data_IF_263669652324
#
_entry.id   IF_263669652324
#
_cell.length_a   1.000
_cell.length_b   1.000
_cell.length_c   1.000
_cell.angle_alpha   90.00
_cell.angle_beta   90.00
_cell.angle_gamma   90.00
#
_symmetry.space_group_name_H-M   'P 1'
#
loop_
_entity.id
_entity.type
_entity.pdbx_description
1 polymer ?
#
# COMPACT_ATOMS: atom_id res chain seq x y z
N UNK A 1 24.10 -100.39 -9.08
CA UNK A 1 23.34 -99.89 -9.94
C UNK A 1 21.68 -99.76 -9.45
N UNK A 2 21.12 -98.77 -9.56
CA UNK A 2 19.58 -98.02 -9.41
C UNK A 2 19.60 -98.43 -8.15
N UNK A 3 19.03 -97.41 -7.66
CA UNK A 3 17.94 -96.48 -7.82
C UNK A 3 17.79 -94.71 -7.78
N UNK A 4 17.47 -94.51 -8.64
CA UNK A 4 17.68 -92.54 -8.44
C UNK A 4 15.99 -92.59 -8.21
N UNK A 5 15.95 -91.93 -6.70
CA UNK A 5 15.25 -91.32 -6.23
C UNK A 5 14.48 -89.75 -7.04
N UNK A 6 13.59 -89.50 -7.64
CA UNK A 6 12.96 -88.33 -8.12
C UNK A 6 12.24 -88.09 -7.55
N UNK A 7 12.96 -86.70 -6.18
CA UNK A 7 11.95 -86.25 -5.74
C UNK A 7 11.66 -84.83 -6.42
N UNK A 8 10.17 -85.01 -6.54
CA UNK A 8 9.43 -84.33 -7.32
C UNK A 8 8.84 -83.30 -6.07
N UNK A 9 10.11 -82.23 -5.83
CA UNK A 9 9.43 -80.68 -5.18
C UNK A 9 8.63 -79.72 -5.96
N UNK A 10 7.21 -79.84 -5.24
CA UNK A 10 6.30 -78.78 -6.03
C UNK A 10 6.38 -78.14 -5.09
N UNK A 11 7.19 -76.42 -6.19
CA UNK A 11 7.39 -75.19 -5.59
C UNK A 11 5.49 -74.66 -5.44
N UNK A 12 4.96 -74.81 -4.10
CA UNK A 12 3.75 -73.68 -4.41
C UNK A 12 4.16 -72.28 -3.83
N UNK A 13 4.40 -71.63 -5.38
CA UNK A 13 4.63 -70.04 -5.28
C UNK A 13 3.17 -69.77 -4.99
N UNK A 14 3.30 -69.32 -3.53
CA UNK A 14 2.56 -68.22 -2.89
C UNK A 14 2.65 -67.13 -3.00
N UNK A 15 1.63 -66.36 -3.83
CA UNK A 15 1.33 -65.20 -4.35
C UNK A 15 1.03 -64.19 -3.29
N UNK A 16 2.05 -63.87 -1.83
CA UNK A 16 1.33 -63.19 -1.04
C UNK A 16 1.26 -61.59 -2.01
N UNK A 17 -0.15 -61.10 -2.48
CA UNK A 17 -0.26 -59.98 -2.90
C UNK A 17 -0.36 -59.02 -1.50
N UNK A 18 0.95 -57.94 -1.93
CA UNK A 18 1.10 -57.38 -1.07
C UNK A 18 0.30 -56.08 -0.81
N UNK A 19 -0.95 -56.34 0.21
CA UNK A 19 -1.82 -55.16 -0.02
C UNK A 19 -1.18 -53.70 -0.41
N UNK A 20 -1.44 -53.14 -1.29
CA UNK A 20 -0.64 -52.22 -2.00
C UNK A 20 -0.72 -50.57 -1.27
N UNK A 21 0.45 -49.98 -0.56
CA UNK A 21 0.20 -49.36 0.24
C UNK A 21 0.58 -48.22 -0.13
N UNK A 22 -0.36 -47.13 -0.34
CA UNK A 22 -0.25 -45.67 -1.13
C UNK A 22 0.49 -44.86 0.03
N UNK A 23 1.14 -44.32 0.09
CA UNK A 23 1.43 -43.19 0.55
C UNK A 23 0.91 -41.98 -0.20
N UNK A 24 -0.12 -41.42 0.64
CA UNK A 24 -0.65 -40.08 0.42
C UNK A 24 -0.10 -38.88 0.55
N UNK A 25 -0.14 -38.14 -0.68
CA UNK A 25 0.41 -36.67 -0.59
C UNK A 25 0.11 -36.08 -1.36
N UNK A 26 -0.05 -34.42 -1.04
CA UNK A 26 -0.62 -33.54 -1.85
C UNK A 26 0.24 -32.52 -1.61
N UNK A 27 0.18 -31.64 -2.79
CA UNK A 27 0.52 -30.00 -2.33
C UNK A 27 -0.90 -29.26 -2.99
N UNK A 28 -1.04 -27.84 -1.83
CA UNK A 28 -1.55 -26.64 -2.65
C UNK A 28 -1.09 -25.77 -3.05
N UNK A 29 -1.20 -25.19 -4.14
CA UNK A 29 -0.47 -23.69 -4.45
C UNK A 29 -0.34 -22.66 -3.86
N UNK A 30 -0.58 -22.32 -2.28
CA UNK A 30 -0.16 -21.90 -1.69
C UNK A 30 -1.29 -22.06 -0.17
N UNK A 31 -1.27 -22.29 1.23
CA UNK A 31 -1.86 -22.28 2.24
C UNK A 31 -2.80 -21.44 2.86
N UNK A 32 -2.42 -20.06 2.24
CA UNK A 32 -3.68 -18.85 2.49
C UNK A 32 -4.32 -18.92 1.09
N UNK A 33 -5.35 -18.12 1.11
CA UNK A 33 -6.07 -17.43 0.08
C UNK A 33 -7.25 -16.74 0.09
N UNK A 34 -7.80 -16.06 -0.48
CA UNK A 34 -9.13 -14.77 -0.26
C UNK A 34 -10.58 -16.09 -0.83
N UNK A 35 -11.32 -15.71 -0.53
CA UNK A 35 -12.57 -16.39 -0.57
C UNK A 35 -12.76 -16.13 -2.61
N UNK A 36 -13.58 -16.60 -2.71
CA UNK A 36 -13.61 -17.32 -4.40
C UNK A 36 -12.11 -17.21 -5.34
N UNK A 37 -11.22 -17.27 -4.85
CA UNK A 37 -9.86 -17.68 -5.24
C UNK A 37 -9.75 -18.81 -5.57
N UNK A 38 -9.25 -19.44 -7.12
CA UNK A 38 -9.01 -20.41 -7.43
C UNK A 38 -7.82 -21.10 -6.17
N UNK A 39 -8.31 -21.97 -5.77
CA UNK A 39 -6.82 -22.95 -5.10
C UNK A 39 -6.72 -24.35 -5.97
N UNK A 40 -5.35 -24.21 -6.10
CA UNK A 40 -5.00 -25.48 -7.42
C UNK A 40 -4.20 -26.93 -6.57
N UNK A 41 -5.12 -27.80 -6.26
CA UNK A 41 -4.49 -28.74 -5.72
C UNK A 41 -3.67 -29.86 -6.62
N UNK A 42 -2.63 -30.04 -6.17
CA UNK A 42 -1.91 -31.47 -7.06
C UNK A 42 -1.39 -32.43 -6.02
N UNK A 43 -1.59 -33.69 -7.22
CA UNK A 43 -1.60 -35.50 -6.26
C UNK A 43 -0.18 -35.11 -6.01
N UNK A 44 0.91 -35.77 -5.10
CA UNK A 44 1.89 -36.22 -5.06
C UNK A 44 1.84 -37.49 -4.57
N UNK A 45 0.42 -38.16 -4.13
CA UNK A 45 0.77 -39.78 -3.81
C UNK A 45 1.38 -40.45 -4.86
N UNK A 46 2.42 -41.52 -3.75
CA UNK A 46 2.42 -42.46 -4.46
C UNK A 46 2.51 -43.87 -3.97
N UNK A 47 2.54 -45.27 -4.61
CA UNK A 47 2.59 -46.60 -4.20
C UNK A 47 3.81 -46.97 -4.05
N UNK A 48 3.94 -47.80 -3.06
CA UNK A 48 5.55 -48.02 -2.38
C UNK A 48 6.12 -49.76 -3.27
N UNK A 49 4.66 -50.41 -4.02
CA UNK A 49 5.48 -50.98 -5.02
C UNK A 49 5.24 -51.01 -6.41
N UNK A 50 4.66 -49.35 -6.52
CA UNK A 50 4.72 -48.77 -7.97
C UNK A 50 3.61 -49.26 -8.80
N UNK A 51 2.60 -50.25 -8.05
CA UNK A 51 1.78 -49.84 -8.71
C UNK A 51 0.34 -48.84 -9.64
N UNK A 52 -0.42 -48.57 -10.38
CA UNK A 52 -0.70 -47.43 -11.01
C UNK A 52 -1.75 -46.86 -9.29
N UNK A 53 -1.56 -45.98 -9.32
CA UNK A 53 -2.71 -44.96 -8.14
C UNK A 53 -4.28 -45.04 -9.33
N UNK A 54 -5.48 -45.70 -9.04
CA UNK A 54 -6.49 -45.38 -10.08
C UNK A 54 -7.80 -44.41 -9.54
N UNK A 55 -8.03 -44.00 -8.17
CA UNK A 55 -8.58 -43.26 -8.19
C UNK A 55 -8.31 -42.11 -7.02
N UNK A 56 -9.09 -40.91 -7.11
CA UNK A 56 -8.75 -39.62 -6.06
C UNK A 56 -10.43 -39.52 -5.68
N UNK A 57 -10.03 -39.20 -4.26
CA UNK A 57 -11.30 -38.32 -3.72
C UNK A 57 -11.24 -37.62 -2.88
N UNK A 58 -11.43 -36.28 -3.71
CA UNK A 58 -10.93 -35.00 -2.65
C UNK A 58 -12.39 -34.37 -1.84
N UNK A 59 -11.86 -34.13 -0.15
CA UNK A 59 -13.21 -33.62 0.01
C UNK A 59 -12.40 -31.70 0.60
N UNK A 60 -12.93 -31.06 0.79
CA UNK A 60 -12.17 -29.69 0.70
C UNK A 60 -12.72 -29.29 1.67
N UNK A 61 -13.66 -29.81 1.99
CA UNK A 61 -14.33 -29.77 3.89
C UNK A 61 -15.12 -28.56 4.02
N UNK A 62 -15.86 -28.31 3.03
CA UNK A 62 -16.76 -27.25 2.95
C UNK A 62 -18.26 -28.24 2.27
N UNK A 63 -18.01 -29.45 2.41
CA UNK A 63 -18.84 -30.13 1.67
C UNK A 63 -19.10 -30.65 0.33
N UNK A 64 -18.28 -29.70 -0.51
CA UNK A 64 -17.96 -30.00 -1.90
C UNK A 64 -17.07 -31.54 -1.81
N UNK A 65 -16.95 -31.89 -3.39
CA UNK A 65 -15.95 -33.44 -3.65
C UNK A 65 -15.52 -33.35 -4.81
N UNK A 66 -14.53 -33.91 -5.11
CA UNK A 66 -14.09 -34.01 -6.63
C UNK A 66 -13.11 -35.46 -6.56
N UNK A 67 -13.22 -35.78 -7.61
CA UNK A 67 -12.53 -36.99 -8.16
C UNK A 67 -11.56 -36.75 -9.41
N UNK A 68 -10.83 -35.48 -9.39
CA UNK A 68 -10.33 -35.31 -10.48
C UNK A 68 -8.85 -35.58 -9.94
N UNK A 69 -7.32 -36.16 -10.29
CA UNK A 69 -6.71 -36.32 -10.36
C UNK A 69 -5.70 -34.86 -9.44
N UNK A 70 -5.91 -33.47 -10.27
CA UNK A 70 -5.24 -32.48 -9.87
C UNK A 70 -6.56 -31.69 -9.94
N UNK A 71 -7.47 -31.32 -8.96
CA UNK A 71 -8.80 -30.13 -9.40
C UNK A 71 -8.41 -28.87 -8.74
N UNK A 72 -8.81 -28.14 -9.24
CA UNK A 72 -9.32 -26.75 -9.05
C UNK A 72 -10.17 -26.36 -8.27
N UNK A 73 -10.76 -25.66 -7.00
CA UNK A 73 -11.71 -25.24 -6.01
C UNK A 73 -11.56 -23.81 -5.40
N UNK A 74 -13.04 -22.97 -5.51
CA UNK A 74 -12.91 -21.72 -5.11
C UNK A 74 -14.33 -21.99 -3.86
N UNK A 75 -13.31 -21.28 -2.93
CA UNK A 75 -14.18 -21.28 -1.51
C UNK A 75 -15.15 -20.28 -1.53
N UNK A 76 -16.40 -19.75 -0.89
CA UNK A 76 -16.84 -18.57 -1.21
C UNK A 76 -17.30 -17.95 0.51
N UNK A 77 -16.55 -18.82 1.50
CA UNK A 77 -16.72 -18.30 2.71
C UNK A 77 -14.96 -18.30 3.22
N UNK A 78 -15.11 -17.38 3.88
CA UNK A 78 -14.03 -17.21 4.76
C UNK A 78 -13.98 -18.58 6.17
N UNK A 79 -12.84 -18.89 6.34
CA UNK A 79 -12.63 -20.22 7.33
C UNK A 79 -11.52 -20.83 7.17
N UNK A 80 -11.24 -21.73 7.88
CA UNK A 80 -10.08 -23.10 8.25
C UNK A 80 -10.49 -24.23 7.40
N UNK A 81 -9.98 -24.75 6.40
CA UNK A 81 -10.99 -26.32 6.43
C UNK A 81 -9.76 -26.95 5.79
N UNK A 82 -10.18 -28.20 6.41
CA UNK A 82 -9.70 -29.49 6.24
C UNK A 82 -9.50 -30.41 4.79
N UNK A 83 -8.88 -29.62 4.23
CA UNK A 83 -8.57 -30.77 2.89
C UNK A 83 -8.39 -32.22 2.78
N UNK A 84 -9.10 -32.78 2.77
CA UNK A 84 -8.57 -34.33 2.56
C UNK A 84 -8.48 -34.90 1.13
N UNK A 85 -7.02 -35.65 1.14
CA UNK A 85 -6.89 -36.32 -0.33
C UNK A 85 -7.31 -37.97 0.27
N UNK A 86 -8.15 -38.25 -0.45
CA UNK A 86 -8.18 -40.22 -0.45
C UNK A 86 -8.11 -40.91 -1.49
N UNK A 87 -6.75 -41.77 -2.00
CA UNK A 87 -6.10 -42.34 -2.94
C UNK A 87 -6.50 -43.72 -3.16
N UNK A 88 -6.64 -44.64 -4.10
CA UNK A 88 -6.64 -46.19 -4.19
C UNK A 88 -6.39 -46.23 -5.37
N UNK A 89 -6.07 -47.29 -4.96
CA UNK A 89 -5.35 -48.25 -6.90
C UNK A 89 -6.10 -49.78 -6.72
N UNK A 90 -7.24 -49.98 -6.06
CA UNK A 90 -8.42 -50.67 -6.20
C UNK A 90 -8.44 -51.76 -5.38
N UNK A 91 -7.15 -52.09 -4.04
CA UNK A 91 -7.13 -52.87 -3.26
C UNK A 91 -6.99 -52.08 -2.33
N UNK A 92 -6.94 -50.70 -1.59
CA UNK A 92 -6.78 -50.40 -0.74
C UNK A 92 -6.95 -48.63 -0.52
N UNK A 93 -7.94 -48.17 0.22
CA UNK A 93 -7.69 -46.74 0.04
C UNK A 93 -6.90 -45.87 1.51
N UNK A 94 -5.81 -45.04 1.09
CA UNK A 94 -5.31 -44.22 1.77
C UNK A 94 -5.50 -42.40 1.73
N UNK A 95 -5.31 -42.03 2.87
CA UNK A 95 -6.10 -40.90 3.10
C UNK A 95 -4.35 -39.97 3.81
N UNK A 96 -4.85 -38.19 3.10
CA UNK A 96 -4.51 -36.90 4.20
C UNK A 96 -5.03 -36.31 4.20
N UNK A 97 -4.91 -35.34 4.93
CA UNK A 97 -5.63 -33.94 5.41
C UNK A 97 -4.32 -33.00 5.87
N UNK A 98 -4.50 -31.55 5.02
CA UNK A 98 -3.53 -30.84 5.10
C UNK A 98 -5.04 -29.48 4.96
N UNK A 99 -4.69 -28.17 5.84
CA UNK A 99 -5.38 -27.24 6.66
C UNK A 99 -5.24 -26.36 5.32
N UNK A 100 -6.06 -25.68 5.02
CA UNK A 100 -6.17 -24.14 4.10
C UNK A 100 -6.99 -23.26 4.86
N UNK A 101 -6.38 -21.94 4.79
CA UNK A 101 -6.46 -20.82 5.08
C UNK A 101 -7.30 -20.34 4.31
N UNK A 102 -8.47 -19.65 4.38
CA UNK A 102 -9.72 -18.62 2.86
C UNK A 102 -9.75 -17.35 4.01
N UNK A 103 -9.46 -16.71 3.78
CA UNK A 103 -9.94 -15.02 4.43
C UNK A 103 -11.17 -14.39 3.41
N UNK A 104 -11.07 -13.35 4.09
CA UNK A 104 -12.13 -12.53 3.34
C UNK A 104 -10.80 -11.31 2.46
N UNK A 105 -11.54 -10.71 1.68
CA UNK A 105 -10.57 -9.65 0.81
C UNK A 105 -10.13 -8.20 1.71
N UNK A 106 -8.94 -8.31 2.06
CA UNK A 106 -8.58 -6.91 2.89
C UNK A 106 -9.72 -5.90 2.13
N UNK A 107 -9.76 -4.56 3.17
CA UNK A 107 -10.00 -3.49 3.09
C UNK A 107 -9.29 -2.51 3.43
N UNK A 108 -8.04 -1.80 2.32
CA UNK A 108 -7.42 -1.02 3.13
C UNK A 108 -7.97 0.49 2.94
N UNK A 109 -7.84 1.37 3.85
CA UNK A 109 -7.86 2.30 4.10
C UNK A 109 -6.73 3.34 5.35
N UNK A 110 -7.18 4.81 4.91
CA UNK A 110 -5.71 5.09 5.76
C UNK A 110 -6.00 6.75 6.08
N UNK A 111 -6.05 7.36 7.11
CA UNK A 111 -6.26 8.74 7.57
C UNK A 111 -5.04 9.73 7.61
N UNK A 112 -4.75 10.85 7.84
CA UNK A 112 -3.58 11.61 7.65
C UNK A 112 -3.90 12.84 8.59
N UNK A 113 -2.84 13.60 9.07
CA UNK A 113 -2.95 14.55 9.87
C UNK A 113 -3.18 15.75 9.02
N UNK A 114 -4.35 16.49 9.17
CA UNK A 114 -4.69 17.32 8.59
C UNK A 114 -5.18 18.88 9.18
N UNK A 115 -4.04 20.13 8.48
CA UNK A 115 -4.53 21.48 8.83
C UNK A 115 -3.30 22.32 7.81
N UNK A 116 -2.66 21.84 7.04
CA UNK A 116 -1.92 22.56 6.32
C UNK A 116 -0.99 21.57 5.31
N UNK A 117 -1.38 21.38 4.12
CA UNK A 117 -1.42 20.76 3.27
C UNK A 117 -0.03 22.07 2.28
N UNK A 118 1.50 22.02 3.42
CA UNK A 118 2.24 23.19 2.48
C UNK A 118 3.32 22.34 2.26
N UNK A 119 3.50 22.32 1.09
CA UNK A 119 5.59 21.90 0.98
C UNK A 119 6.19 22.04 1.92
N UNK A 120 7.02 20.85 2.75
CA UNK A 120 7.91 20.85 3.62
C UNK A 120 7.06 20.76 5.06
N UNK A 121 5.73 20.24 5.13
CA UNK A 121 4.93 20.05 5.83
C UNK A 121 5.13 18.22 6.24
N UNK A 122 5.97 18.01 7.26
CA UNK A 122 5.09 16.31 7.82
C UNK A 122 4.17 16.06 7.79
N UNK A 123 3.44 14.99 6.76
CA UNK A 123 2.40 14.51 6.94
C UNK A 123 2.39 13.29 7.67
N UNK A 124 1.78 13.08 8.85
CA UNK A 124 1.67 11.74 9.32
C UNK A 124 0.22 10.69 8.88
N UNK A 125 0.56 9.58 8.37
CA UNK A 125 -0.35 8.79 8.21
C UNK A 125 -0.16 7.63 8.78
N UNK A 126 -2.12 7.00 8.87
CA UNK A 126 -2.44 6.02 9.93
C UNK A 126 -3.34 5.00 8.56
N UNK A 127 -2.78 4.27 8.30
CA UNK A 127 -3.50 2.64 7.46
C UNK A 127 -3.85 2.02 8.79
N UNK A 128 -5.16 1.72 7.70
CA UNK A 128 -5.83 0.54 9.02
C UNK A 128 -6.56 -0.26 7.69
N UNK A 129 -7.18 -1.54 8.08
CA UNK A 129 -7.43 -2.65 7.54
C UNK A 129 -9.14 -2.51 8.01
N UNK A 130 -10.36 -1.82 7.15
CA UNK A 130 -11.60 -1.93 7.66
C UNK A 130 -12.15 -3.15 8.22
N UNK A 131 -12.39 -4.05 7.28
CA UNK A 131 -12.25 -5.91 7.67
C UNK A 131 -11.32 -6.76 8.15
N UNK A 132 -10.79 -6.06 9.20
CA UNK A 132 -9.39 -6.48 9.74
C UNK A 132 -10.07 -8.26 10.56
N UNK A 133 -9.83 -9.09 10.17
CA UNK A 133 -9.79 -10.50 10.53
C UNK A 133 -8.76 -10.89 11.60
N UNK A 134 -8.72 -11.67 12.37
CA UNK A 134 -7.50 -11.53 13.82
C UNK A 134 -6.30 -12.28 12.99
N UNK A 135 -5.81 -12.80 11.66
CA UNK A 135 -4.60 -13.13 11.05
C UNK A 135 -3.57 -11.92 11.14
N UNK A 136 -2.49 -11.90 11.03
CA UNK A 136 -1.64 -11.26 10.74
C UNK A 136 -1.62 -10.51 8.77
N UNK A 137 -1.55 -9.02 8.68
CA UNK A 137 -1.28 -8.28 7.83
C UNK A 137 -0.28 -7.77 7.48
N UNK A 138 0.31 -7.87 6.13
CA UNK A 138 1.78 -6.84 5.22
C UNK A 138 1.23 -5.92 5.16
N UNK A 139 2.11 -4.74 5.70
CA UNK A 139 1.98 -3.30 4.94
C UNK A 139 2.62 -2.89 4.14
N UNK A 140 2.22 -2.19 3.29
CA UNK A 140 3.44 -1.00 2.60
C UNK A 140 2.63 0.17 1.90
N UNK A 141 3.73 1.01 1.90
CA UNK A 141 3.64 2.43 1.35
C UNK A 141 4.05 3.21 0.04
N UNK A 142 3.21 3.72 -0.53
CA UNK A 142 3.63 4.03 -1.88
C UNK A 142 3.80 5.54 -1.95
N UNK A 143 4.82 6.46 -2.00
CA UNK A 143 4.82 8.12 -1.77
C UNK A 143 5.40 8.43 -3.33
N UNK A 144 3.96 8.89 -3.82
CA UNK A 144 4.95 9.64 -5.37
C UNK A 144 5.85 8.48 -6.11
N UNK A 145 5.42 7.63 -6.41
CA UNK A 145 6.23 6.15 -7.00
C UNK A 145 7.61 5.96 -6.12
N UNK A 146 7.78 6.29 -4.94
CA UNK A 146 8.76 5.71 -4.07
C UNK A 146 7.73 4.25 -3.04
N UNK A 147 8.27 3.26 -3.75
CA UNK A 147 7.81 2.22 -3.19
C UNK A 147 8.64 1.67 -2.01
N UNK A 148 9.86 2.20 -1.26
CA UNK A 148 10.86 0.98 -0.70
C UNK A 148 10.16 1.90 1.17
N UNK A 149 9.91 3.00 0.89
CA UNK A 149 9.09 3.23 2.44
C UNK A 149 8.53 2.43 3.18
N UNK A 150 8.62 2.23 4.83
CA UNK A 150 7.60 1.89 5.67
C UNK A 150 7.39 0.06 5.46
N UNK A 151 7.97 -0.37 5.14
CA UNK A 151 7.60 -1.79 4.83
C UNK A 151 7.11 -2.40 5.94
N UNK A 152 5.90 -3.25 6.05
CA UNK A 152 5.22 -3.69 7.14
C UNK A 152 5.04 -2.90 8.36
N UNK A 153 4.45 -1.55 8.27
CA UNK A 153 4.24 -0.42 9.32
C UNK A 153 2.70 0.28 8.46
N UNK A 154 1.80 0.14 9.48
CA UNK A 154 0.64 0.76 9.42
C UNK A 154 0.77 2.03 9.84
N UNK A 155 1.92 2.88 10.09
CA UNK A 155 1.85 3.93 9.92
C UNK A 155 3.24 4.23 9.47
N UNK A 156 3.15 5.65 8.90
CA UNK A 156 4.26 6.36 8.21
C UNK A 156 4.48 7.61 7.67
N UNK A 157 5.49 8.74 7.84
CA UNK A 157 5.46 9.87 7.60
C UNK A 157 6.29 10.61 6.16
N UNK A 158 5.82 11.05 5.83
CA UNK A 158 6.03 11.80 4.23
C UNK A 158 6.42 13.53 4.08
N UNK A 159 7.56 14.37 3.59
CA UNK A 159 7.33 15.85 3.32
C UNK A 159 7.31 15.82 2.09
N UNK A 160 6.23 16.39 1.48
CA UNK A 160 6.20 16.82 -0.10
C UNK A 160 7.04 17.79 -0.05
N UNK A 161 8.07 17.97 -0.65
CA UNK A 161 9.03 18.84 -1.05
C UNK A 161 7.95 19.75 -2.51
N UNK A 162 7.65 19.80 -3.09
CA UNK A 162 6.84 20.43 -3.85
C UNK A 162 5.51 20.65 -3.90
N UNK A 163 4.81 21.77 -4.14
CA UNK A 163 3.53 22.29 -4.46
C UNK A 163 2.85 20.42 -5.57
N UNK A 164 1.22 20.79 -5.95
CA UNK A 164 1.23 20.09 -6.53
C UNK A 164 -0.07 18.95 -6.07
N UNK A 165 -0.58 17.70 -7.13
CA UNK A 165 -1.07 16.58 -6.58
C UNK A 165 -0.09 15.59 -6.85
N UNK A 166 -0.40 15.19 -5.12
CA UNK A 166 0.82 14.01 -5.40
C UNK A 166 -0.08 12.42 -4.29
N UNK A 167 -0.13 11.78 -5.57
CA UNK A 167 -1.00 10.43 -4.87
C UNK A 167 -0.08 9.50 -3.69
N UNK A 168 -0.87 9.24 -3.27
CA UNK A 168 -0.27 8.26 -1.73
C UNK A 168 -1.42 7.17 -2.07
N UNK A 169 -0.53 5.99 -1.69
CA UNK A 169 -0.96 4.60 -1.36
C UNK A 169 -0.28 3.88 -0.49
N UNK A 170 -1.85 3.11 0.33
CA UNK A 170 -1.70 2.29 0.93
C UNK A 170 -2.10 0.68 0.91
N UNK A 171 -1.13 -0.20 0.77
CA UNK A 171 -1.40 -1.51 0.31
C UNK A 171 -1.53 -2.39 1.57
N UNK A 172 -2.42 -3.19 1.37
CA UNK A 172 -2.35 -4.22 2.55
C UNK A 172 -2.25 -5.47 1.90
N UNK A 173 -1.58 -6.41 2.83
CA UNK A 173 -1.50 -7.92 1.87
C UNK A 173 -1.66 -8.95 2.80
N UNK A 174 -2.86 -9.33 2.91
CA UNK A 174 -3.09 -10.88 3.86
C UNK A 174 -2.92 -11.92 3.55
N UNK A 175 -2.52 -12.08 2.23
CA UNK A 175 -1.59 -13.42 2.21
C UNK A 175 -0.86 -13.68 0.60
N UNK A 176 -0.46 -14.62 -0.22
CA UNK A 176 -0.26 -14.49 -1.70
C UNK A 176 -1.39 -14.44 -2.34
N UNK A 177 -1.25 -12.95 -3.24
CA UNK A 177 -2.33 -12.65 -3.82
C UNK A 177 -3.42 -12.32 -3.42
N UNK A 178 -3.42 -12.28 -2.04
CA UNK A 178 -5.02 -11.48 -1.44
C UNK A 178 -4.60 -9.96 -0.68
N UNK A 179 -4.74 -8.95 -1.97
CA UNK A 179 -4.16 -7.83 -1.91
C UNK A 179 -5.29 -6.17 -2.10
N UNK A 180 -5.11 -5.60 -1.38
CA UNK A 180 -5.80 -4.34 -1.17
C UNK A 180 -5.60 -2.82 -1.31
N UNK A 181 -5.59 -2.15 -1.93
CA UNK A 181 -4.79 -0.54 -2.17
C UNK A 181 -5.98 0.47 -2.21
N UNK A 182 -5.86 1.38 -1.09
CA UNK A 182 -6.09 2.49 -0.49
C UNK A 182 -5.13 3.66 -1.29
N UNK A 183 -5.99 4.34 -2.73
CA UNK A 183 -5.13 5.83 -3.01
C UNK A 183 -5.78 6.95 -2.66
N UNK A 184 -5.28 7.54 -2.24
CA UNK A 184 -5.80 9.65 -2.23
C UNK A 184 -4.80 10.11 -2.81
N UNK A 185 -5.24 11.03 -3.01
CA UNK A 185 -4.88 12.54 -3.91
C UNK A 185 -4.65 13.96 -2.54
N UNK A 186 -3.86 13.73 -2.27
CA UNK A 186 -3.03 14.84 -1.37
C UNK A 186 -2.94 16.21 -2.45
N UNK A 187 -3.56 16.96 -1.74
CA UNK A 187 -3.02 18.78 -2.75
C UNK A 187 -2.29 19.68 -1.66
N UNK A 188 -1.06 19.59 -2.09
CA UNK A 188 -0.31 20.16 -1.52
C UNK A 188 0.05 21.84 -2.03
N UNK A 189 -0.59 22.63 -1.54
CA UNK A 189 -0.52 24.42 -2.04
C UNK A 189 -0.12 24.99 -0.85
N UNK A 190 0.57 26.47 -1.57
CA UNK A 190 1.08 27.32 0.07
C UNK A 190 0.07 28.23 -0.14
N UNK A 191 0.28 28.63 1.26
CA UNK A 191 -0.92 29.16 2.10
C UNK A 191 0.18 30.75 1.92
N UNK A 192 -0.20 31.52 1.03
CA UNK A 192 0.35 33.16 1.16
C UNK A 192 -0.74 34.18 1.79
N UNK A 193 -0.82 34.59 3.40
CA UNK A 193 -0.74 35.07 4.00
C UNK A 193 -0.28 36.51 4.53
N UNK A 194 -0.96 37.37 3.64
CA UNK A 194 -0.84 38.67 3.40
C UNK A 194 -1.14 39.67 4.89
N UNK A 195 -0.72 40.53 5.50
CA UNK A 195 -0.99 41.82 6.21
C UNK A 195 -1.89 42.45 5.57
N UNK A 196 -2.28 43.70 6.44
CA UNK A 196 -2.80 45.00 5.08
C UNK A 196 -2.59 45.74 6.09
N UNK A 197 -1.64 45.99 6.93
CA UNK A 197 -1.08 47.31 7.91
C UNK A 197 0.50 46.69 8.52
N UNK A 198 1.11 47.73 8.79
CA UNK A 198 2.47 47.44 9.48
C UNK A 198 3.01 48.85 10.09
N UNK A 199 3.72 48.76 11.29
CA UNK A 199 4.31 49.57 11.71
C UNK A 199 5.65 49.78 11.72
N UNK A 200 6.71 50.03 11.50
CA UNK A 200 8.43 49.93 10.93
C UNK A 200 8.72 50.96 12.12
N UNK A 201 8.27 51.02 13.33
CA UNK A 201 9.38 51.66 14.31
C UNK A 201 10.58 50.72 15.03
N UNK A 202 10.89 49.89 14.96
CA UNK A 202 11.85 48.95 15.52
C UNK A 202 11.49 48.48 16.83
N UNK A 203 10.16 48.11 17.14
CA UNK A 203 9.61 47.87 18.25
C UNK A 203 9.82 45.94 18.00
N UNK A 204 10.42 45.41 17.00
CA UNK A 204 10.62 43.89 16.46
C UNK A 204 8.63 43.27 17.04
N UNK A 205 7.71 44.17 16.65
CA UNK A 205 6.55 43.37 16.17
C UNK A 205 5.87 44.65 15.37
N UNK A 206 5.89 43.87 13.92
CA UNK A 206 5.18 44.31 12.63
C UNK A 206 6.10 44.79 11.88
N UNK A 207 7.00 45.38 12.61
CA UNK A 207 8.44 46.09 12.35
C UNK A 207 8.27 46.15 9.95
N UNK A 208 7.69 45.04 9.41
CA UNK A 208 7.83 44.76 8.05
C UNK A 208 6.57 44.47 7.81
N UNK A 209 6.31 44.60 6.46
CA UNK A 209 5.28 44.26 6.05
C UNK A 209 5.64 42.45 5.22
N UNK A 210 5.54 41.93 5.74
CA UNK A 210 5.78 40.43 5.90
C UNK A 210 5.38 39.68 5.14
N UNK A 211 5.12 38.65 4.41
CA UNK A 211 4.28 37.71 3.95
C UNK A 211 4.71 36.07 4.67
N UNK A 212 3.43 35.72 5.28
CA UNK A 212 3.78 34.68 6.28
C UNK A 212 3.72 33.29 4.48
N UNK A 213 4.99 33.02 4.13
CA UNK A 213 4.62 31.54 3.23
C UNK A 213 5.29 30.51 3.86
N UNK A 214 5.19 29.36 3.09
CA UNK A 214 5.80 28.73 3.78
C UNK A 214 7.45 28.19 3.19
N UNK A 215 7.98 29.72 2.30
CA UNK A 215 9.57 29.38 2.03
C UNK A 215 9.51 28.80 0.78
N UNK A 216 9.25 28.40 0.25
CA UNK A 216 9.38 26.97 -1.43
C UNK A 216 9.27 28.26 -2.49
N UNK A 217 7.68 28.75 -2.60
CA UNK A 217 7.54 29.22 -3.71
C UNK A 217 8.47 30.88 -3.84
N UNK A 218 9.03 31.19 -5.50
CA UNK A 218 9.40 32.45 -5.41
C UNK A 218 8.42 33.82 -5.30
N UNK A 219 8.19 34.69 -4.55
CA UNK A 219 7.54 35.44 -4.96
C UNK A 219 7.68 36.74 -5.68
N UNK A 220 7.65 37.52 -6.80
CA UNK A 220 7.97 38.50 -7.09
C UNK A 220 6.92 39.87 -6.40
N UNK A 221 7.31 40.48 -5.18
CA UNK A 221 6.42 41.85 -4.67
C UNK A 221 6.65 43.07 -5.44
N UNK A 222 5.86 43.66 -5.63
CA UNK A 222 5.60 45.40 -6.17
C UNK A 222 4.96 45.54 -5.44
N UNK A 223 5.41 47.25 -4.85
CA UNK A 223 5.13 47.68 -3.66
C UNK A 223 4.58 49.68 -5.16
N UNK A 224 3.20 49.86 -5.26
CA UNK A 224 3.42 51.44 -5.80
C UNK A 224 2.66 52.34 -4.71
N UNK A 225 3.22 52.92 -4.86
CA UNK A 225 2.42 54.77 -4.31
C UNK A 225 1.15 54.91 -4.78
N UNK A 226 0.81 56.30 -4.29
CA UNK A 226 -1.03 56.88 -4.78
C UNK A 226 -0.96 56.78 -5.94
N UNK A 227 0.57 57.44 -7.01
CA UNK A 227 0.27 57.65 -8.38
C UNK A 227 0.13 56.46 -8.77
N UNK A 228 0.30 55.36 -8.83
CA UNK A 228 1.09 54.22 -9.11
C UNK A 228 2.29 53.49 -9.81
N UNK A 229 3.25 54.70 -9.61
CA UNK A 229 4.57 54.29 -9.50
C UNK A 229 5.25 53.76 -8.72
N UNK A 230 6.00 52.49 -9.06
CA UNK A 230 7.03 51.38 -7.94
C UNK A 230 7.79 52.23 -7.47
N UNK A 231 7.56 51.91 -5.87
CA UNK A 231 8.94 52.19 -5.24
C UNK A 231 9.81 51.17 -4.47
N UNK A 232 9.00 49.82 -4.73
CA UNK A 232 9.94 48.92 -4.23
C UNK A 232 9.88 47.53 -4.65
N UNK A 233 10.69 46.85 -5.53
CA UNK A 233 10.43 45.63 -5.43
C UNK A 233 11.35 44.31 -4.79
N UNK A 234 11.12 43.19 -4.85
CA UNK A 234 12.21 42.19 -4.61
C UNK A 234 11.33 41.05 -5.07
N UNK A 235 12.04 40.12 -5.26
CA UNK A 235 11.97 38.28 -5.56
C UNK A 235 12.39 37.94 -4.66
N UNK A 236 11.37 36.76 -3.76
CA UNK A 236 12.12 36.07 -2.77
C UNK A 236 11.40 35.11 -2.39
N UNK A 237 11.51 33.99 -2.08
CA UNK A 237 11.23 33.21 -1.16
C UNK A 237 10.53 32.98 -0.12
N UNK A 238 10.51 34.55 0.65
CA UNK A 238 10.23 35.44 2.42
C UNK A 238 10.16 37.08 1.46
N UNK A 239 9.20 37.21 0.77
CA UNK A 239 8.91 38.71 0.19
C UNK A 239 8.45 39.88 1.65
N UNK A 240 9.14 40.74 1.40
CA UNK A 240 9.09 41.38 2.95
C UNK A 240 9.14 42.77 2.47
N UNK A 241 8.91 44.26 3.01
CA UNK A 241 9.02 45.71 2.85
C UNK A 241 9.53 46.53 4.22
N UNK A 242 10.14 47.06 4.36
CA UNK A 242 10.09 47.58 5.46
C UNK A 242 10.36 48.95 5.92
N UNK A 243 9.31 49.36 4.45
CA UNK A 243 9.02 50.93 4.61
C UNK A 243 9.66 51.71 3.74
N UNK A 244 10.79 51.59 3.00
CA UNK A 244 11.83 51.87 2.40
C UNK A 244 11.87 51.63 0.79
N UNK A 245 11.95 52.60 0.14
CA UNK A 245 12.03 52.50 -1.72
C UNK A 245 13.18 51.53 -2.30
N UNK A 246 12.90 51.36 -2.87
CA UNK A 246 14.43 49.66 -3.70
C UNK A 246 15.85 50.61 -3.54
N UNK A 247 15.62 52.37 -3.54
CA UNK A 247 16.72 52.76 -3.41
C UNK A 247 17.24 53.35 -1.85
N UNK A 248 16.65 53.21 -1.20
CA UNK A 248 17.11 53.33 0.34
C UNK A 248 16.27 54.72 1.21
N UNK A 249 15.24 54.93 0.42
CA UNK A 249 14.67 56.35 0.43
C UNK A 249 13.48 56.09 1.88
N UNK A 250 13.49 56.68 3.10
CA UNK A 250 12.52 56.40 3.96
C UNK A 250 10.31 56.71 3.19
N UNK A 251 10.02 55.77 2.87
CA UNK A 251 8.40 56.15 2.78
C UNK A 251 7.82 56.87 3.60
N UNK A 252 6.92 57.95 3.57
CA UNK A 252 6.07 58.89 4.34
C UNK A 252 4.98 57.36 4.67
N UNK A 253 4.56 57.97 6.04
CA UNK A 253 3.27 57.59 5.98
C UNK A 253 2.00 56.99 5.47
N UNK A 254 0.95 56.26 5.25
CA UNK A 254 -0.05 56.50 4.31
C UNK A 254 -0.41 54.79 3.68
N UNK A 255 -0.92 54.85 2.54
CA UNK A 255 -1.55 53.68 1.52
C UNK A 255 -0.86 53.37 0.63
N UNK A 256 0.02 52.60 0.55
CA UNK A 256 0.26 52.02 -0.75
C UNK A 256 -0.05 50.28 -1.58
N UNK A 257 -0.17 50.33 -2.66
CA UNK A 257 -0.77 49.34 -3.06
C UNK A 257 -0.14 48.45 -3.41
N UNK A 258 0.08 47.36 -3.28
CA UNK A 258 0.76 45.91 -3.74
C UNK A 258 0.31 45.17 -4.95
N UNK A 259 0.82 44.61 -5.86
CA UNK A 259 0.97 43.50 -6.10
C UNK A 259 2.09 42.08 -5.86
N UNK A 260 1.57 40.79 -5.54
CA UNK A 260 2.33 40.05 -5.90
C UNK A 260 1.82 38.87 -6.93
N UNK A 261 3.03 38.20 -7.50
CA UNK A 261 3.15 37.58 -8.31
C UNK A 261 3.69 35.88 -7.98
N UNK A 262 3.63 34.91 -8.50
CA UNK A 262 4.35 33.93 -8.33
C UNK A 262 5.44 33.99 -9.30
N UNK A 263 6.66 33.95 -9.14
CA UNK A 263 7.71 33.77 -10.22
C UNK A 263 7.96 32.56 -10.69
N UNK A 264 7.72 31.59 -10.71
CA UNK A 264 7.08 29.85 -11.75
C UNK A 264 6.48 29.97 -12.70
N UNK A 265 5.10 30.97 -12.77
CA UNK A 265 4.58 31.41 -13.45
C UNK A 265 2.96 30.03 -13.10
N UNK A 266 2.97 30.03 -11.45
CA UNK A 266 2.00 28.84 -11.44
C UNK A 266 0.44 29.63 -11.49
N UNK A 267 0.63 30.89 -11.71
CA UNK A 267 -0.72 31.59 -11.95
C UNK A 267 -1.23 32.35 -10.53
N UNK A 268 -0.28 32.76 -9.43
CA UNK A 268 -0.81 33.31 -8.58
C UNK A 268 -0.45 34.73 -8.41
N UNK A 269 -1.51 35.17 -8.56
CA UNK A 269 -1.52 36.84 -8.97
C UNK A 269 -2.66 37.85 -7.43
N UNK A 270 -1.84 38.34 -6.80
CA UNK A 270 -2.68 38.96 -5.57
C UNK A 270 -2.57 40.55 -6.18
N UNK A 271 -3.28 41.14 -5.84
CA UNK A 271 -3.08 42.61 -5.52
C UNK A 271 -4.26 43.20 -3.98
N UNK A 272 -3.84 44.41 -3.08
CA UNK A 272 -4.47 44.76 -2.76
C UNK A 272 -3.64 46.11 -2.37
N UNK A 273 -4.33 46.56 -1.02
CA UNK A 273 -3.52 47.69 0.11
C UNK A 273 -2.84 47.74 0.98
N UNK A 274 -2.07 47.86 1.95
CA UNK A 274 -1.07 48.05 2.81
C UNK A 274 -0.74 49.61 3.19
N UNK A 275 -1.60 49.54 4.84
CA UNK A 275 -0.80 50.91 5.38
C UNK A 275 0.19 50.53 5.98
N UNK A 276 1.42 51.96 5.57
CA UNK A 276 2.32 52.17 6.26
C UNK A 276 1.98 53.10 7.66
N UNK A 277 2.56 52.85 8.98
CA UNK A 277 1.80 53.37 9.80
C UNK A 277 3.64 54.39 10.37
#
# INVERSE_FOLDING_TARGET
MSRLLIIFIVFVSVVIRGYGQIITDFKMDSTVHCTGNLVQFTDLSSDIFSQPITGWLWDFGDASVSTDQNPSHAYTTAGVYPVKLTASNGSGNYSKTKSITIRNWPEADFTYTGASEKPFFMLIFYGKVINADAYTYHYSWNFAGDSQLFKNKDTAFYVFPNEGQHQVSFIVEAGLNCTDTATYTIEVRDSLDIPNVFSPNGDGMNDMFEFRTNGVNIYELTIYNRWGAIVYTITSKRPFWDGYSSAGVKMPPGSYFYSVKSADGSGYDKAGVVVLR
#
